data_IF_430629115628
#
_entry.id   IF_430629115628
#
_cell.length_a   1.000
_cell.length_b   1.000
_cell.length_c   1.000
_cell.angle_alpha   90.00
_cell.angle_beta   90.00
_cell.angle_gamma   90.00
#
_symmetry.space_group_name_H-M   'P 1'
#
loop_
_entity.id
_entity.type
_entity.pdbx_description
1 polymer ?
#
# COMPACT_ATOMS: atom_id res chain seq x y z
N UNK A 1 -18.69 -20.19 -16.36
CA UNK A 1 -17.97 -19.58 -15.30
C UNK A 1 -16.76 -18.73 -15.97
N UNK A 2 -17.00 -17.35 -16.30
CA UNK A 2 -15.38 -16.95 -16.90
C UNK A 2 -13.78 -17.22 -16.32
N UNK A 3 -13.08 -18.31 -16.86
CA UNK A 3 -11.56 -18.42 -16.65
C UNK A 3 -11.31 -16.57 -15.90
N UNK A 4 -10.52 -16.83 -14.75
CA UNK A 4 -9.69 -15.26 -14.34
C UNK A 4 -8.59 -15.15 -15.46
N UNK A 5 -7.72 -15.73 -16.08
CA UNK A 5 -6.76 -15.91 -16.68
C UNK A 5 -7.46 -16.41 -17.63
N UNK A 6 -6.62 -15.82 -19.13
CA UNK A 6 -7.28 -15.55 -20.85
C UNK A 6 -5.32 -16.16 -21.52
N UNK A 7 -5.13 -17.46 -21.68
CA UNK A 7 -3.95 -17.24 -22.52
C UNK A 7 -4.15 -15.98 -23.83
N UNK A 8 -3.32 -15.53 -24.18
CA UNK A 8 -3.46 -14.34 -25.74
C UNK A 8 -1.81 -14.44 -26.81
N UNK A 9 -2.13 -14.28 -26.98
CA UNK A 9 -1.12 -14.14 -28.42
C UNK A 9 -0.32 -12.71 -28.57
N UNK A 10 -0.72 -11.47 -28.11
CA UNK A 10 -0.23 -10.33 -27.75
C UNK A 10 -0.32 -9.61 -26.87
N UNK A 11 0.01 -8.28 -26.38
CA UNK A 11 -0.88 -7.21 -25.62
C UNK A 11 -1.04 -6.02 -26.47
N UNK A 12 -2.56 -5.71 -26.27
CA UNK A 12 -2.78 -4.97 -27.07
C UNK A 12 -2.57 -3.28 -27.07
N UNK A 13 -1.95 -3.20 -25.80
CA UNK A 13 -1.42 -1.43 -25.18
C UNK A 13 0.09 -1.66 -25.81
N UNK A 14 0.81 -0.93 -26.90
CA UNK A 14 2.10 -1.19 -27.23
C UNK A 14 2.95 0.14 -26.63
N UNK A 15 2.84 0.72 -25.80
CA UNK A 15 3.29 1.92 -25.19
C UNK A 15 4.43 1.54 -24.62
N UNK A 16 5.58 2.16 -24.34
CA UNK A 16 6.82 2.01 -23.97
C UNK A 16 6.58 1.45 -22.37
N UNK A 17 7.50 0.80 -21.60
CA UNK A 17 7.52 0.24 -20.11
C UNK A 17 7.86 1.38 -19.77
N UNK A 18 7.45 1.70 -18.58
CA UNK A 18 7.90 3.39 -18.02
C UNK A 18 9.07 3.06 -16.93
N UNK A 19 8.97 1.71 -16.44
CA UNK A 19 9.70 1.30 -14.94
C UNK A 19 10.85 0.35 -14.44
N UNK A 20 11.32 0.09 -16.01
CA UNK A 20 12.23 -0.99 -16.09
C UNK A 20 13.11 -1.47 -14.82
N UNK A 21 13.90 -0.05 -14.97
CA UNK A 21 14.93 0.01 -13.59
C UNK A 21 14.23 -0.62 -12.38
N UNK A 22 13.17 -0.28 -12.00
CA UNK A 22 12.44 -0.51 -10.48
C UNK A 22 12.17 -1.52 -10.83
N UNK A 23 11.68 -2.49 -11.41
CA UNK A 23 11.37 -3.81 -11.83
C UNK A 23 12.71 -4.09 -11.96
N UNK A 24 13.44 -4.51 -12.25
CA UNK A 24 14.83 -5.20 -12.74
C UNK A 24 15.36 -5.07 -11.18
N UNK A 25 15.21 -3.90 -9.90
CA UNK A 25 15.61 -3.42 -8.51
C UNK A 25 14.75 -4.52 -8.01
N UNK A 26 13.23 -4.58 -8.04
CA UNK A 26 12.53 -5.39 -7.40
C UNK A 26 12.82 -7.26 -7.38
N UNK A 27 12.85 -7.52 -8.63
CA UNK A 27 13.71 -8.78 -9.03
C UNK A 27 14.94 -9.60 -8.21
N UNK A 28 15.79 -8.27 -8.23
CA UNK A 28 17.26 -8.29 -7.45
C UNK A 28 16.35 -8.32 -5.66
N UNK A 29 15.77 -7.81 -5.36
CA UNK A 29 15.27 -7.52 -4.25
C UNK A 29 14.83 -9.16 -3.62
N UNK A 30 13.90 -9.56 -4.38
CA UNK A 30 13.25 -10.79 -4.37
C UNK A 30 14.83 -11.87 -4.35
N UNK A 31 15.63 -12.11 -5.39
CA UNK A 31 16.61 -12.67 -5.08
C UNK A 31 17.57 -13.05 -3.68
N UNK A 32 17.63 -11.31 -3.55
CA UNK A 32 18.25 -11.74 -2.00
C UNK A 32 17.55 -11.71 -0.82
N UNK A 33 16.54 -11.97 -0.40
CA UNK A 33 15.77 -11.17 0.56
C UNK A 33 14.85 -12.92 0.09
N UNK A 34 14.52 -13.92 -0.92
CA UNK A 34 13.91 -14.83 -1.17
C UNK A 34 13.80 -15.63 -2.16
N UNK A 35 15.28 -16.22 -1.57
CA UNK A 35 15.89 -17.56 -2.94
C UNK A 35 14.75 -18.52 -3.27
N UNK A 36 14.04 -18.85 -2.16
CA UNK A 36 12.87 -19.99 -2.77
C UNK A 36 12.02 -19.23 -3.67
N UNK A 37 11.64 -18.18 -3.23
CA UNK A 37 10.79 -17.63 -4.54
C UNK A 37 11.31 -17.57 -5.40
N UNK A 38 12.42 -16.66 -6.07
CA UNK A 38 13.24 -16.84 -6.97
C UNK A 38 13.59 -18.01 -7.54
N UNK A 39 13.63 -19.17 -6.83
CA UNK A 39 13.95 -19.93 -7.69
C UNK A 39 12.81 -20.67 -8.40
N UNK A 40 11.54 -20.69 -7.53
CA UNK A 40 10.15 -20.93 -8.09
C UNK A 40 9.55 -20.20 -9.26
N UNK A 41 10.26 -18.66 -9.61
CA UNK A 41 9.75 -17.96 -10.82
C UNK A 41 11.39 -17.86 -11.65
N UNK A 42 12.18 -18.66 -11.50
CA UNK A 42 13.38 -18.47 -12.08
C UNK A 42 13.67 -18.63 -13.71
N UNK A 43 12.55 -19.20 -14.50
CA UNK A 43 12.14 -19.34 -15.85
C UNK A 43 11.88 -18.17 -16.28
N UNK A 44 10.86 -17.47 -15.38
CA UNK A 44 9.90 -16.62 -15.75
C UNK A 44 10.39 -15.16 -15.35
N UNK A 45 11.36 -15.10 -14.32
CA UNK A 45 12.49 -14.04 -14.16
C UNK A 45 13.69 -13.89 -14.95
N UNK A 46 14.28 -14.64 -15.26
CA UNK A 46 15.31 -14.88 -16.71
C UNK A 46 14.79 -14.41 -17.75
N UNK A 47 13.38 -15.18 -18.70
CA UNK A 47 13.20 -14.84 -19.84
C UNK A 47 12.89 -13.20 -19.30
N UNK A 48 11.86 -12.57 -18.51
CA UNK A 48 11.11 -11.42 -18.84
C UNK A 48 12.44 -10.16 -18.36
N UNK A 49 13.49 -10.70 -17.99
CA UNK A 49 14.88 -10.08 -17.66
C UNK A 49 15.53 -9.63 -18.81
N UNK A 50 15.77 -11.02 -19.95
CA UNK A 50 16.61 -10.53 -21.04
C UNK A 50 15.32 -9.86 -21.97
N UNK A 51 14.01 -10.02 -21.87
CA UNK A 51 12.89 -8.86 -22.50
C UNK A 51 13.77 -7.55 -22.12
N UNK A 52 13.52 -7.32 -20.59
CA UNK A 52 13.71 -5.82 -20.15
C UNK A 52 14.97 -4.89 -20.76
N UNK A 53 15.88 -6.23 -20.55
CA UNK A 53 17.62 -5.46 -20.63
C UNK A 53 17.92 -5.67 -22.38
N UNK A 54 16.92 -6.28 -23.50
CA UNK A 54 16.74 -5.60 -25.20
C UNK A 54 16.08 -4.68 -25.17
N UNK A 55 15.61 -3.97 -24.03
CA UNK A 55 14.42 -2.72 -24.17
C UNK A 55 13.04 -2.52 -23.86
N UNK A 56 12.54 -3.64 -23.75
CA UNK A 56 11.31 -3.89 -22.83
C UNK A 56 10.14 -3.36 -24.00
N UNK A 57 10.61 -3.77 -25.60
CA UNK A 57 9.45 -3.79 -26.39
C UNK A 57 8.28 -4.92 -26.32
N UNK A 58 7.35 -4.62 -25.94
CA UNK A 58 5.92 -5.22 -26.20
C UNK A 58 5.82 -5.93 -27.26
N UNK A 59 5.92 -5.39 -28.45
CA UNK A 59 5.93 -6.46 -29.47
C UNK A 59 7.00 -7.34 -29.71
N UNK A 60 8.01 -7.74 -29.15
CA UNK A 60 8.72 -8.57 -29.28
C UNK A 60 8.88 -9.77 -28.12
N UNK A 61 7.69 -9.38 -27.56
CA UNK A 61 7.58 -9.95 -26.11
C UNK A 61 7.77 -12.12 -26.03
N UNK A 62 7.21 -12.10 -26.97
CA UNK A 62 6.87 -13.77 -27.61
C UNK A 62 8.79 -13.87 -28.27
N UNK A 63 9.26 -13.37 -28.37
CA UNK A 63 10.75 -14.01 -29.13
C UNK A 63 11.58 -14.57 -27.94
N UNK A 64 11.04 -13.83 -26.56
CA UNK A 64 11.90 -14.00 -25.26
C UNK A 64 11.47 -15.00 -24.58
N UNK A 65 10.20 -16.20 -25.29
CA UNK A 65 9.93 -17.31 -24.46
C UNK A 65 8.60 -16.96 -23.65
N UNK A 66 8.13 -15.58 -23.55
CA UNK A 66 7.28 -15.14 -22.45
C UNK A 66 5.90 -15.42 -23.35
N UNK A 67 5.28 -16.16 -22.12
CA UNK A 67 3.80 -16.54 -22.49
C UNK A 67 2.97 -15.24 -21.54
N UNK A 68 1.64 -14.94 -22.04
CA UNK A 68 0.73 -14.21 -21.51
C UNK A 68 -0.53 -14.37 -21.72
N UNK A 69 -1.17 -14.38 -20.20
CA UNK A 69 -2.40 -14.12 -19.81
C UNK A 69 -2.80 -13.35 -19.55
N UNK A 70 -4.19 -12.94 -20.46
CA UNK A 70 -4.89 -11.21 -19.81
C UNK A 70 -6.37 -11.57 -18.58
N UNK A 71 -6.27 -10.67 -17.61
CA UNK A 71 -7.27 -10.73 -16.71
C UNK A 71 -8.19 -9.96 -16.98
N UNK A 72 -9.16 -11.31 -16.48
CA UNK A 72 -10.90 -11.03 -16.95
C UNK A 72 -11.26 -9.70 -16.02
N UNK A 73 -11.76 -8.94 -16.87
CA UNK A 73 -12.35 -7.49 -16.46
C UNK A 73 -13.58 -7.09 -15.30
N UNK A 74 -13.70 -6.55 -14.85
CA UNK A 74 -14.93 -6.06 -13.96
C UNK A 74 -16.02 -5.20 -15.13
N UNK A 75 -15.56 -4.26 -15.33
CA UNK A 75 -16.38 -3.12 -15.66
C UNK A 75 -16.91 -3.94 -17.11
N UNK A 76 -16.57 -4.68 -17.89
CA UNK A 76 -17.59 -5.24 -19.22
C UNK A 76 -16.86 -4.87 -20.41
N UNK A 77 -15.84 -4.77 -19.98
CA UNK A 77 -14.41 -3.84 -21.04
C UNK A 77 -13.30 -4.54 -20.94
N UNK A 78 -13.27 -5.53 -19.59
CA UNK A 78 -11.98 -6.15 -19.48
C UNK A 78 -10.70 -5.39 -18.81
N UNK A 79 -11.24 -4.47 -18.32
CA UNK A 79 -10.49 -3.68 -17.32
C UNK A 79 -10.70 -3.66 -15.54
N UNK A 80 -9.38 -3.82 -14.80
CA UNK A 80 -9.74 -4.71 -13.88
C UNK A 80 -9.58 -3.13 -13.16
N UNK A 81 -10.38 -3.18 -11.59
CA UNK A 81 -9.90 -2.25 -10.98
C UNK A 81 -8.54 -1.86 -10.06
N UNK A 82 -8.23 -0.66 -10.28
CA UNK A 82 -6.62 -0.34 -9.28
C UNK A 82 -6.85 0.70 -8.29
N UNK A 83 -6.90 0.74 -7.48
CA UNK A 83 -6.82 1.45 -6.27
C UNK A 83 -4.68 1.35 -5.91
N UNK A 84 -4.81 2.43 -5.21
CA UNK A 84 -3.08 2.58 -4.51
C UNK A 84 -3.01 2.50 -3.09
N UNK A 85 -1.85 2.20 -2.70
CA UNK A 85 -1.64 2.02 -1.23
C UNK A 85 -0.31 2.98 -0.53
N UNK A 86 0.58 3.14 0.29
CA UNK A 86 1.40 3.90 0.29
C UNK A 86 2.23 3.61 2.06
N UNK A 87 3.27 4.05 2.31
CA UNK A 87 3.96 3.78 3.55
C UNK A 87 3.64 5.43 4.08
N UNK A 88 3.58 5.49 5.05
CA UNK A 88 3.45 7.37 5.45
C UNK A 88 4.35 7.45 6.58
N UNK A 89 4.50 8.83 6.52
CA UNK A 89 5.91 9.68 7.14
C UNK A 89 4.94 10.09 7.93
N UNK A 90 5.38 9.48 9.77
CA UNK A 90 5.34 10.31 10.48
C UNK A 90 6.10 11.22 11.26
N UNK A 91 5.86 12.89 11.34
CA UNK A 91 6.82 13.64 12.04
C UNK A 91 7.02 13.41 13.51
N UNK A 92 7.66 12.76 14.32
CA UNK A 92 8.20 12.77 15.96
C UNK A 92 8.95 13.06 16.54
N UNK A 93 9.18 13.01 17.71
CA UNK A 93 10.74 13.10 18.77
C UNK A 93 10.72 12.01 19.65
N UNK A 94 11.90 11.66 20.02
CA UNK A 94 11.74 10.28 21.00
C UNK A 94 11.36 11.03 22.12
N UNK A 95 11.19 12.31 22.57
CA UNK A 95 10.48 12.27 23.68
C UNK A 95 9.57 13.62 23.97
N UNK A 96 8.61 13.84 24.73
CA UNK A 96 7.68 14.74 24.60
C UNK A 96 8.64 16.24 24.34
N UNK A 97 8.00 17.55 23.83
CA UNK A 97 8.54 18.76 23.63
C UNK A 97 7.33 19.30 22.42
N UNK A 98 7.37 20.47 22.93
CA UNK A 98 6.39 21.28 21.74
C UNK A 98 5.11 20.56 21.62
N UNK A 99 4.91 20.84 20.17
CA UNK A 99 3.84 20.02 19.32
C UNK A 99 4.04 18.42 19.81
N UNK A 100 4.83 17.78 19.47
CA UNK A 100 5.00 16.91 19.86
C UNK A 100 4.65 15.33 21.20
N UNK A 101 3.37 15.39 21.31
CA UNK A 101 2.80 15.26 22.52
C UNK A 101 2.28 13.49 22.34
N UNK A 102 1.96 13.28 21.25
CA UNK A 102 0.53 12.31 20.73
C UNK A 102 1.69 10.54 20.41
N UNK A 103 2.01 9.71 22.17
CA UNK A 103 2.89 8.98 22.10
C UNK A 103 2.47 7.41 21.02
N UNK A 104 3.31 7.10 20.41
CA UNK A 104 2.87 5.79 19.23
C UNK A 104 3.63 4.50 20.17
N UNK A 105 2.87 3.67 20.79
CA UNK A 105 3.07 2.80 21.83
C UNK A 105 3.47 1.14 21.31
N UNK A 106 5.01 0.68 21.80
CA UNK A 106 5.32 -0.40 21.68
C UNK A 106 3.85 -1.83 22.37
N UNK A 107 4.16 -2.95 21.65
CA UNK A 107 3.21 -4.11 22.01
C UNK A 107 3.32 -4.18 23.92
N UNK A 108 2.37 -3.66 24.74
CA UNK A 108 1.70 -3.96 26.36
C UNK A 108 1.61 -5.49 26.43
N UNK A 109 1.90 -5.41 26.98
CA UNK A 109 1.55 -6.70 28.04
C UNK A 109 0.48 -7.36 28.19
N UNK A 110 -0.79 -6.60 28.66
CA UNK A 110 -2.01 -6.60 28.80
C UNK A 110 -2.44 -5.72 27.49
N UNK A 111 -2.94 -5.84 26.85
CA UNK A 111 -3.42 -5.41 25.83
C UNK A 111 -4.89 -5.03 25.37
N UNK A 112 -5.44 -5.09 26.44
CA UNK A 112 -7.26 -4.59 26.23
C UNK A 112 -7.55 -3.65 27.09
N UNK A 113 -6.96 -2.56 26.68
CA UNK A 113 -7.28 -1.22 26.71
C UNK A 113 -7.94 -0.75 25.38
N UNK A 114 -9.32 -0.42 25.07
CA UNK A 114 -9.59 0.78 24.39
C UNK A 114 -9.02 1.33 23.90
N UNK A 115 -9.54 2.63 22.83
CA UNK A 115 -8.95 3.69 22.37
C UNK A 115 -8.70 4.59 22.89
N UNK A 116 -9.93 4.82 23.58
CA UNK A 116 -9.99 5.87 25.01
C UNK A 116 -9.52 5.68 26.65
N UNK A 117 -9.39 4.48 26.52
CA UNK A 117 -8.45 4.23 27.81
C UNK A 117 -7.39 4.48 27.51
N UNK A 118 -6.47 4.36 26.15
CA UNK A 118 -5.18 4.39 25.98
C UNK A 118 -4.83 5.85 25.91
N UNK A 119 -5.87 6.57 25.14
CA UNK A 119 -6.11 8.51 25.12
C UNK A 119 -6.12 9.22 26.36
N UNK A 120 -6.48 8.15 27.74
CA UNK A 120 -6.56 8.33 28.90
C UNK A 120 -5.51 8.38 29.68
N UNK A 121 -4.46 7.37 29.30
CA UNK A 121 -3.38 7.47 29.67
C UNK A 121 -2.70 6.04 30.11
N UNK A 122 -3.88 4.83 29.70
CA UNK A 122 -3.76 3.65 30.27
C UNK A 122 -2.33 2.98 30.40
N UNK A 123 -1.59 3.32 29.44
CA UNK A 123 -0.77 3.16 29.15
C UNK A 123 0.92 4.09 29.39
N UNK A 124 0.32 5.07 30.21
CA UNK A 124 1.47 5.96 30.34
C UNK A 124 2.36 5.76 31.43
N UNK A 125 3.33 5.81 31.52
CA UNK A 125 4.79 5.78 32.73
C UNK A 125 5.03 3.87 32.52
N UNK A 126 4.44 3.33 31.55
CA UNK A 126 5.00 1.70 31.76
C UNK A 126 6.17 1.25 30.51
N UNK A 127 7.06 2.63 30.52
CA UNK A 127 8.34 2.51 29.41
C UNK A 127 7.78 2.02 28.23
N UNK A 128 6.77 2.29 27.28
CA UNK A 128 6.14 1.53 25.90
C UNK A 128 6.17 2.31 24.80
N UNK A 129 6.43 3.84 25.46
CA UNK A 129 6.16 4.73 24.17
C UNK A 129 7.63 5.10 23.29
N UNK A 130 7.27 4.64 22.05
CA UNK A 130 8.26 4.35 20.64
C UNK A 130 9.07 6.11 20.31
N UNK A 131 8.20 6.63 20.11
CA UNK A 131 8.09 8.41 19.87
C UNK A 131 6.77 8.94 20.29
N UNK A 132 6.44 10.39 19.81
CA UNK A 132 5.62 11.57 20.46
C UNK A 132 5.50 12.06 18.64
N UNK A 133 4.44 11.86 18.49
CA UNK A 133 4.31 12.70 16.99
C UNK A 133 3.46 13.61 17.13
N UNK A 134 3.53 14.93 16.20
CA UNK A 134 2.82 15.92 16.04
C UNK A 134 1.42 15.63 15.98
N UNK A 135 0.64 15.04 15.76
CA UNK A 135 -0.88 14.67 15.15
C UNK A 135 -1.06 13.27 15.53
N UNK A 136 -2.49 13.33 16.45
CA UNK A 136 -3.37 12.02 16.61
C UNK A 136 -3.93 11.42 16.16
N UNK A 137 -4.25 12.60 14.20
CA UNK A 137 -4.97 11.52 13.76
C UNK A 137 -3.71 11.06 12.21
N UNK A 138 -2.84 11.50 12.53
CA UNK A 138 -1.20 10.67 11.71
C UNK A 138 -1.23 10.05 12.52
N UNK A 139 -1.08 9.39 13.72
CA UNK A 139 -0.88 8.60 14.97
C UNK A 139 -1.96 7.50 14.35
N UNK A 140 -3.08 8.05 14.38
CA UNK A 140 -4.27 7.04 13.96
C UNK A 140 -4.24 6.70 12.27
N UNK A 141 -4.03 7.04 11.50
CA UNK A 141 -3.64 6.55 10.03
C UNK A 141 -2.34 5.48 9.83
N UNK A 142 -1.66 5.73 10.64
CA UNK A 142 -0.49 5.02 10.95
C UNK A 142 -0.78 3.33 10.92
N UNK A 143 -1.88 3.51 12.30
CA UNK A 143 -2.68 2.12 12.32
C UNK A 143 -3.22 1.78 11.70
N UNK A 144 -4.23 2.40 11.23
CA UNK A 144 -4.52 1.83 10.13
C UNK A 144 -3.92 1.25 8.69
N UNK A 145 -2.80 2.24 8.28
CA UNK A 145 -1.92 1.60 7.10
C UNK A 145 -1.36 0.11 7.61
N UNK A 146 -0.71 0.03 9.22
CA UNK A 146 0.07 -1.07 10.02
C UNK A 146 0.84 -1.09 10.10
N UNK A 147 1.68 0.01 9.41
CA UNK A 147 3.29 0.21 9.60
C UNK A 147 3.48 1.52 8.65
N UNK A 148 4.77 2.01 8.96
CA UNK A 148 5.12 2.81 8.21
C UNK A 148 6.70 3.55 8.67
N UNK A 149 6.72 5.10 8.62
CA UNK A 149 8.39 5.61 8.94
C UNK A 149 8.23 6.72 9.50
N UNK A 150 8.62 6.70 10.71
CA UNK A 150 8.95 7.87 11.78
C UNK A 150 10.37 8.54 10.83
N UNK A 151 9.69 9.71 10.94
CA UNK A 151 10.68 10.96 10.73
C UNK A 151 10.75 11.77 12.35
N UNK A 152 12.28 11.61 12.80
CA UNK A 152 12.56 12.28 14.32
C UNK A 152 13.45 13.52 13.79
N UNK A 153 13.15 13.93 12.61
CA UNK A 153 14.10 14.99 12.65
C UNK A 153 15.24 14.88 12.07
N UNK A 154 15.92 13.91 12.47
CA UNK A 154 17.26 13.00 12.24
C UNK A 154 17.50 12.66 10.26
N UNK A 155 18.79 12.69 10.02
CA UNK A 155 19.28 11.75 8.39
C UNK A 155 18.53 11.14 8.06
N UNK A 156 17.69 10.07 8.98
CA UNK A 156 17.06 8.89 8.32
C UNK A 156 15.88 8.50 8.68
N UNK A 157 15.21 7.94 8.35
CA UNK A 157 13.62 7.34 9.02
C UNK A 157 14.13 6.23 9.29
N UNK A 158 12.96 6.20 10.72
CA UNK A 158 12.89 4.96 11.07
C UNK A 158 11.77 4.14 11.10
N UNK A 159 11.88 2.50 10.35
CA UNK A 159 10.92 1.99 10.27
C UNK A 159 9.98 1.20 11.26
N UNK A 160 8.71 1.66 11.34
CA UNK A 160 8.24 1.23 12.26
C UNK A 160 6.76 -0.14 12.08
N UNK A 161 7.18 -0.95 12.45
CA UNK A 161 6.49 -2.47 12.12
C UNK A 161 5.33 -2.85 12.99
N UNK A 162 4.37 -3.16 12.18
CA UNK A 162 3.11 -3.84 13.04
C UNK A 162 3.67 -4.58 14.07
N UNK A 163 3.72 -5.01 15.87
CA UNK A 163 3.78 -5.34 16.68
C UNK A 163 2.15 -6.08 16.99
N UNK A 164 1.41 -5.46 16.58
CA UNK A 164 -0.36 -6.49 17.07
C UNK A 164 -1.33 -5.11 17.57
N UNK A 165 -1.98 -5.81 18.01
CA UNK A 165 -3.34 -4.95 18.51
C UNK A 165 -4.16 -5.53 19.74
N UNK A 166 -5.11 -4.18 20.14
CA UNK A 166 -5.74 -4.53 21.25
C UNK A 166 -6.98 -5.68 21.42
N UNK A 167 -7.24 -6.55 20.12
CA UNK A 167 -8.20 -7.07 19.93
C UNK A 167 -9.64 -7.06 19.69
N UNK A 168 -9.67 -5.22 20.07
CA UNK A 168 -11.24 -4.87 20.00
C UNK A 168 -11.12 -4.34 18.14
N UNK A 169 -12.73 -4.70 17.68
CA UNK A 169 -13.52 -4.70 16.56
C UNK A 169 -12.48 -3.29 16.40
N UNK A 170 -12.45 -3.28 14.16
CA UNK A 170 -12.26 -2.15 13.76
C UNK A 170 -13.27 -1.34 13.41
N UNK A 171 -13.15 0.01 13.47
CA UNK A 171 -14.75 0.41 12.91
C UNK A 171 -14.14 2.08 12.27
N UNK A 172 -14.34 2.02 10.85
CA UNK A 172 -13.82 2.97 10.13
C UNK A 172 -14.58 4.51 10.17
N UNK A 173 -13.50 5.11 10.92
CA UNK A 173 -13.94 6.68 10.94
C UNK A 173 -14.58 7.10 10.16
N UNK A 174 -14.32 6.92 8.36
CA UNK A 174 -14.58 7.93 7.35
C UNK A 174 -16.41 7.28 7.10
N UNK A 175 -16.78 6.05 7.45
CA UNK A 175 -18.18 5.61 7.75
C UNK A 175 -19.03 6.55 8.39
N UNK A 176 -18.22 6.38 9.55
CA UNK A 176 -19.03 7.04 10.63
C UNK A 176 -19.16 8.66 10.35
N UNK A 177 -18.34 9.04 9.80
CA UNK A 177 -18.44 10.19 9.58
C UNK A 177 -19.73 10.82 7.93
N UNK A 178 -19.76 9.77 7.45
CA UNK A 178 -20.91 9.36 6.39
C UNK A 178 -21.89 9.58 7.27
N UNK A 179 -22.04 8.51 8.07
CA UNK A 179 -23.31 8.14 9.03
C UNK A 179 -23.88 9.28 9.88
N UNK A 180 -22.96 9.94 10.18
CA UNK A 180 -22.65 11.42 10.66
C UNK A 180 -23.55 12.99 10.19
N UNK A 181 -23.82 12.44 8.69
CA UNK A 181 -23.78 13.46 7.97
C UNK A 181 -22.87 14.66 7.88
N UNK A 182 -21.36 14.52 8.25
CA UNK A 182 -20.61 15.40 7.95
C UNK A 182 -20.24 15.31 6.61
N UNK A 183 -19.45 14.38 5.87
CA UNK A 183 -19.29 14.39 4.44
C UNK A 183 -20.22 13.16 3.54
N UNK A 184 -20.30 13.94 2.10
CA UNK A 184 -21.08 13.02 1.10
C UNK A 184 -20.18 11.91 1.28
N UNK A 185 -20.75 10.69 1.06
CA UNK A 185 -20.33 9.14 0.73
C UNK A 185 -19.11 9.58 -0.29
N UNK A 186 -20.20 10.03 -1.56
CA UNK A 186 -19.11 10.50 -2.68
C UNK A 186 -17.95 11.29 -2.32
N UNK A 187 -17.77 12.15 -1.74
CA UNK A 187 -16.25 12.79 -1.33
C UNK A 187 -15.24 12.15 -0.29
N UNK A 188 -15.89 11.02 0.03
CA UNK A 188 -15.30 10.46 1.27
C UNK A 188 -13.35 10.58 0.80
N UNK A 189 -12.37 10.11 1.53
CA UNK A 189 -11.58 10.54 1.12
C UNK A 189 -10.29 10.42 2.57
N UNK A 190 -9.14 10.01 2.29
CA UNK A 190 -8.04 10.57 3.34
C UNK A 190 -7.69 12.29 3.71
N UNK A 191 -7.45 12.90 2.55
CA UNK A 191 -7.67 13.88 2.48
C UNK A 191 -9.13 14.97 3.13
N UNK A 192 -9.85 14.57 2.85
CA UNK A 192 -11.06 15.01 3.37
C UNK A 192 -11.76 14.75 4.74
N UNK A 193 -10.97 13.71 5.42
CA UNK A 193 -10.89 13.41 6.50
C UNK A 193 -10.08 13.93 7.22
N UNK A 194 -8.25 14.38 6.86
CA UNK A 194 -7.61 15.66 7.43
C UNK A 194 -8.29 16.85 7.91
N UNK A 195 -8.66 17.74 6.59
CA UNK A 195 -9.42 18.68 6.45
C UNK A 195 -10.55 19.19 7.22
N UNK A 196 -11.38 17.88 7.55
CA UNK A 196 -12.67 17.65 8.72
C UNK A 196 -11.81 17.90 10.07
N UNK A 197 -10.79 17.34 10.25
CA UNK A 197 -9.85 17.53 11.64
C UNK A 197 -9.83 19.06 11.69
N UNK A 198 -9.04 19.03 10.89
CA UNK A 198 -8.34 20.48 10.63
C UNK A 198 -9.69 21.75 11.35
N UNK A 199 -10.61 21.28 10.95
CA UNK A 199 -12.17 22.88 11.10
C UNK A 199 -12.68 21.87 12.24
N UNK A 200 -12.33 20.83 12.77
CA UNK A 200 -12.98 20.21 14.18
C UNK A 200 -11.79 19.77 15.11
N UNK A 201 -11.17 20.41 15.40
CA UNK A 201 -10.20 20.04 16.15
C UNK A 201 -10.14 19.07 17.98
N UNK A 202 -11.60 20.26 18.43
CA UNK A 202 -12.16 19.76 19.54
C UNK A 202 -12.79 18.61 18.98
N UNK A 203 -13.38 17.80 18.15
CA UNK A 203 -14.38 16.62 18.25
C UNK A 203 -13.37 15.47 17.40
N UNK A 204 -12.04 16.16 17.03
CA UNK A 204 -11.28 14.53 16.24
C UNK A 204 -11.22 13.35 17.53
N UNK A 205 -10.58 13.86 18.40
CA UNK A 205 -10.33 12.76 19.75
C UNK A 205 -11.84 12.01 19.79
N UNK A 206 -12.50 12.47 20.20
CA UNK A 206 -14.06 11.71 20.70
C UNK A 206 -14.23 10.83 19.03
N UNK A 207 -14.14 11.33 17.79
CA UNK A 207 -14.79 10.47 16.73
C UNK A 207 -13.50 9.47 16.37
N UNK A 208 -12.15 9.73 16.85
CA UNK A 208 -11.37 8.07 16.91
C UNK A 208 -11.76 7.54 17.93
N UNK A 209 -11.87 7.74 19.05
CA UNK A 209 -12.20 6.76 20.34
C UNK A 209 -13.27 5.78 19.71
N UNK A 210 -14.49 6.43 18.99
CA UNK A 210 -15.33 5.49 18.37
C UNK A 210 -14.95 4.37 17.50
N UNK A 211 -13.59 4.39 17.07
CA UNK A 211 -12.87 2.81 16.71
C UNK A 211 -12.09 2.49 17.76
N UNK A 212 -12.54 1.05 18.09
CA UNK A 212 -12.11 0.69 19.71
C UNK A 212 -10.59 0.11 19.33
N UNK A 213 -10.80 -0.10 18.16
CA UNK A 213 -9.12 -0.91 17.63
C UNK A 213 -7.90 -0.35 17.87
N UNK A 214 -6.76 -0.12 18.20
CA UNK A 214 -5.89 0.73 18.63
C UNK A 214 -4.78 -0.64 18.15
N UNK A 215 -3.33 -0.06 17.39
CA UNK A 215 -2.17 -0.96 16.83
C UNK A 215 -0.78 -0.53 17.16
N UNK A 216 -0.40 -1.66 17.71
CA UNK A 216 1.29 -1.09 18.42
C UNK A 216 1.98 -1.64 17.50
N UNK A 217 3.16 -0.64 17.55
CA UNK A 217 4.53 -1.03 16.49
C UNK A 217 5.88 -1.42 17.52
N UNK A 218 6.82 -1.86 16.37
CA UNK A 218 7.82 -1.74 17.06
C UNK A 218 9.23 -0.99 16.04
N UNK A 219 10.38 -0.69 16.74
CA UNK A 219 11.04 -0.16 15.61
C UNK A 219 11.92 -1.18 14.95
N UNK A 220 12.52 -1.28 13.86
CA UNK A 220 13.01 -2.12 12.92
C UNK A 220 14.24 -1.48 12.57
N UNK A 221 15.34 -0.85 13.05
CA UNK A 221 16.46 -0.12 12.17
C UNK A 221 17.16 -1.11 11.12
N UNK A 222 16.97 0.35 10.31
CA UNK A 222 17.50 -0.33 8.99
C UNK A 222 16.23 -1.35 8.28
N UNK A 223 15.03 -1.04 8.77
CA UNK A 223 14.00 -1.71 8.36
C UNK A 223 13.53 -1.05 7.09
N UNK A 224 12.62 -1.69 6.49
CA UNK A 224 12.01 -1.53 4.94
C UNK A 224 10.50 -2.59 5.26
N UNK A 225 9.21 -1.66 4.54
CA UNK A 225 8.29 -1.60 4.16
C UNK A 225 8.21 -3.50 3.49
N UNK A 226 7.49 -4.39 4.04
CA UNK A 226 7.36 -5.91 3.24
C UNK A 226 6.09 -6.24 2.77
N UNK A 227 5.51 -6.65 1.92
CA UNK A 227 4.53 -7.58 1.74
C UNK A 227 4.73 -8.78 2.33
N UNK A 228 3.06 -9.17 2.00
CA UNK A 228 2.98 -10.52 2.50
C UNK A 228 3.68 -11.44 2.41
N UNK A 229 4.45 -11.40 0.97
CA UNK A 229 5.68 -12.30 1.25
C UNK A 229 7.08 -12.19 1.86
N UNK A 230 6.85 -11.23 2.51
CA UNK A 230 8.26 -10.71 3.74
C UNK A 230 8.96 -10.37 2.52
N UNK A 231 8.93 -9.53 1.62
CA UNK A 231 9.78 -9.09 0.96
C UNK A 231 9.55 -7.26 0.40
N UNK A 232 10.63 -6.88 0.55
CA UNK A 232 10.56 -5.00 0.64
C UNK A 232 10.17 -5.00 -0.68
N UNK A 233 9.31 -4.24 -0.20
CA UNK A 233 8.63 -3.74 -1.58
C UNK A 233 8.70 -1.92 -2.14
N UNK A 234 9.43 -2.29 -4.10
CA UNK A 234 9.55 -1.02 -4.74
C UNK A 234 8.46 -0.40 -4.57
N UNK A 235 8.45 1.03 -5.19
CA UNK A 235 7.13 1.41 -5.24
C UNK A 235 7.05 1.02 -6.99
N UNK A 236 5.14 1.22 -7.00
CA UNK A 236 4.94 1.35 -8.64
C UNK A 236 6.08 0.04 -9.28
N UNK A 237 6.21 -1.09 -8.87
CA UNK A 237 6.92 -2.05 -9.50
C UNK A 237 6.40 -3.51 -8.20
N UNK A 238 5.69 -3.11 -7.27
CA UNK A 238 5.25 -4.38 -6.31
C UNK A 238 3.57 -3.61 -6.30
N UNK A 239 3.07 -5.08 -6.23
CA UNK A 239 1.10 -4.37 -6.04
C UNK A 239 0.92 -5.65 -5.14
N UNK A 240 -0.22 -5.50 -4.29
CA UNK A 240 -1.13 -6.23 -4.07
C UNK A 240 -1.79 -6.87 -4.85
N UNK A 241 -2.47 -8.27 -4.66
CA UNK A 241 -3.08 -9.10 -5.37
C UNK A 241 -4.18 -9.81 -4.47
N UNK A 242 -5.17 -10.46 -5.43
CA UNK A 242 -5.83 -11.67 -4.84
C UNK A 242 -5.08 -12.94 -4.81
N UNK A 243 -4.46 -13.76 -3.98
CA UNK A 243 -3.06 -14.70 -4.23
C UNK A 243 -4.03 -15.92 -4.21
N UNK A 244 -5.31 -16.37 -4.57
CA UNK A 244 -5.97 -16.93 -5.23
C UNK A 244 -5.84 -17.29 -6.97
N UNK A 245 -5.87 -15.89 -7.27
CA UNK A 245 -5.79 -15.62 -8.59
C UNK A 245 -4.70 -15.43 -8.96
N UNK A 246 -3.60 -14.46 -8.25
CA UNK A 246 -2.38 -14.23 -8.49
C UNK A 246 -1.26 -14.57 -7.96
N UNK A 247 -0.51 -15.79 -7.72
CA UNK A 247 -0.06 -16.53 -6.72
C UNK A 247 1.46 -14.97 -6.65
N UNK A 248 1.99 -15.38 -5.47
CA UNK A 248 2.82 -14.18 -4.81
C UNK A 248 3.82 -14.60 -6.00
N UNK A 249 4.87 -13.39 -6.23
CA UNK A 249 6.06 -13.97 -7.04
C UNK A 249 5.78 -13.33 -8.57
N UNK A 250 4.47 -13.70 -9.44
CA UNK A 250 3.94 -13.51 -10.52
C UNK A 250 4.33 -12.09 -10.80
N UNK A 251 5.07 -11.98 -12.42
CA UNK A 251 5.01 -10.93 -13.01
C UNK A 251 4.02 -10.43 -13.90
N UNK A 252 3.47 -9.54 -13.51
CA UNK A 252 2.58 -8.50 -14.24
C UNK A 252 2.83 -7.72 -14.88
N UNK A 253 2.48 -7.30 -16.12
CA UNK A 253 2.30 -5.83 -17.19
C UNK A 253 1.24 -5.24 -16.90
N UNK A 254 0.87 -4.09 -16.41
CA UNK A 254 -0.06 -3.28 -15.86
C UNK A 254 -0.41 -2.13 -16.69
N UNK A 255 -1.07 -1.66 -16.88
CA UNK A 255 -2.07 -0.42 -17.65
C UNK A 255 -2.36 0.25 -16.55
N UNK A 256 -1.50 1.11 -15.92
CA UNK A 256 -1.58 1.99 -15.16
C UNK A 256 -2.64 3.15 -15.55
N UNK A 257 -3.67 3.62 -15.08
CA UNK A 257 -4.16 4.96 -15.57
C UNK A 257 -3.55 6.56 -15.15
N UNK A 258 -3.11 7.16 -15.96
CA UNK A 258 -2.50 8.33 -15.54
C UNK A 258 -3.94 9.17 -14.65
N UNK A 259 -3.44 10.11 -13.79
CA UNK A 259 -4.25 11.14 -13.25
C UNK A 259 -4.02 12.24 -12.81
N UNK A 260 -4.55 13.29 -12.76
CA UNK A 260 -4.16 14.54 -12.43
C UNK A 260 -4.24 14.79 -10.70
N UNK A 261 -3.79 15.95 -10.42
CA UNK A 261 -3.80 15.89 -9.12
C UNK A 261 -5.22 15.85 -7.88
N UNK A 262 -6.60 15.96 -8.88
CA UNK A 262 -7.75 16.20 -8.42
C UNK A 262 -7.83 14.19 -8.39
N UNK A 263 -6.95 13.72 -8.90
CA UNK A 263 -7.43 12.28 -8.98
C UNK A 263 -8.72 11.91 -10.62
N UNK A 264 -8.42 13.17 -11.63
CA UNK A 264 -9.35 12.90 -12.97
C UNK A 264 -8.49 11.71 -13.71
N UNK A 265 -8.97 11.14 -14.22
CA UNK A 265 -8.07 10.16 -15.17
C UNK A 265 -8.07 11.33 -16.59
N UNK A 266 -6.75 11.40 -17.19
CA UNK A 266 -5.85 12.12 -18.34
C UNK A 266 -6.30 11.51 -19.61
N UNK A 267 -6.95 10.03 -19.58
CA UNK A 267 -7.44 9.06 -20.91
C UNK A 267 -6.45 8.70 -21.68
N UNK A 268 -5.23 8.63 -20.84
CA UNK A 268 -4.37 7.26 -21.18
C UNK A 268 -3.63 6.34 -19.76
N UNK A 269 -3.21 5.15 -20.28
CA UNK A 269 -2.61 5.01 -19.29
C UNK A 269 -1.14 4.40 -19.48
N UNK A 270 -0.17 4.37 -18.21
CA UNK A 270 1.30 3.90 -18.23
C UNK A 270 1.30 2.39 -18.10
N UNK A 271 2.54 2.30 -18.98
CA UNK A 271 2.84 0.58 -18.81
C UNK A 271 3.72 0.34 -18.16
N UNK A 272 3.30 -0.53 -17.27
CA UNK A 272 4.09 -0.64 -15.84
C UNK A 272 4.89 -2.38 -15.66
N UNK A 273 5.91 -2.61 -14.91
CA UNK A 273 5.59 -3.79 -14.25
C UNK A 273 6.45 -3.98 -13.23
N UNK A 274 5.50 -5.06 -12.50
CA UNK A 274 5.33 -5.17 -11.45
C UNK A 274 5.29 -6.93 -10.97
N UNK A 275 5.89 -6.95 -9.69
CA UNK A 275 5.49 -8.05 -8.96
C UNK A 275 4.63 -8.39 -7.75
N UNK A 276 3.59 -9.51 -7.78
CA UNK A 276 2.41 -9.44 -6.85
C UNK A 276 2.96 -10.16 -5.41
N UNK A 277 3.53 -9.36 -4.81
CA UNK A 277 3.99 -9.35 -3.25
C UNK A 277 3.74 -9.13 -2.05
N UNK A 278 2.37 -8.58 -2.29
CA UNK A 278 1.52 -8.14 -1.29
C UNK A 278 0.01 -9.49 -1.37
N UNK A 279 -0.85 -8.75 -0.28
CA UNK A 279 -2.50 -8.89 -0.03
C UNK A 279 -3.04 -7.99 0.43
N UNK A 280 -3.93 -7.87 0.26
CA UNK A 280 -4.86 -7.04 1.12
C UNK A 280 -6.54 -7.59 1.41
N UNK A 281 -7.01 -7.20 2.72
CA UNK A 281 -8.54 -7.49 3.21
C UNK A 281 -9.40 -7.28 2.22
N UNK A 282 -9.27 -5.98 1.29
CA UNK A 282 -10.55 -5.69 0.71
C UNK A 282 -9.81 -6.23 -1.09
N UNK A 283 -8.54 -6.68 -1.11
CA UNK A 283 -8.33 -7.00 -2.47
C UNK A 283 -8.36 -8.00 -3.13
N UNK A 284 -9.76 -8.61 -3.99
CA UNK A 284 -10.28 -9.63 -4.09
C UNK A 284 -10.27 -9.47 -5.64
N UNK A 285 -10.85 -11.06 -6.09
CA UNK A 285 -10.95 -10.70 -7.64
C UNK A 285 -9.94 -9.97 -8.38
N UNK A 286 -10.58 -9.15 -9.39
CA UNK A 286 -10.36 -8.42 -10.33
C UNK A 286 -9.75 -7.06 -9.66
N UNK A 287 -9.22 -7.08 -9.15
CA UNK A 287 -8.35 -6.27 -8.02
C UNK A 287 -7.56 -5.94 -7.87
N UNK A 288 -6.38 -4.73 -7.92
CA UNK A 288 -4.90 -4.32 -7.95
C UNK A 288 -4.85 -3.38 -7.39
N UNK A 289 -4.11 -3.78 -6.08
CA UNK A 289 -3.35 -2.34 -5.03
C UNK A 289 -2.62 -1.96 -5.28
N UNK A 290 -2.03 -1.13 -5.82
CA UNK A 290 -0.37 -0.31 -6.39
C UNK A 290 -0.14 -0.17 -5.20
N UNK A 291 1.01 -0.33 -4.96
CA UNK A 291 1.97 0.29 -3.77
C UNK A 291 2.80 1.86 -4.30
N UNK A 292 2.34 2.58 -4.23
CA UNK A 292 2.81 4.29 -4.59
C UNK A 292 4.34 4.71 -3.56
N UNK A 293 4.47 3.94 -3.17
CA UNK A 293 6.05 4.31 -2.20
C UNK A 293 5.40 5.08 -0.69
N UNK A 294 7.05 5.74 -0.11
CA UNK A 294 6.78 6.79 0.72
C UNK A 294 6.07 8.24 0.72
N UNK A 295 5.45 8.23 1.87
CA UNK A 295 5.33 10.16 2.32
C UNK A 295 3.94 10.53 1.46
N UNK A 296 3.65 11.80 1.61
CA UNK A 296 2.67 12.44 1.69
C UNK A 296 2.34 12.48 0.11
N UNK A 297 3.70 12.47 -0.82
CA UNK A 297 3.05 12.28 -2.19
C UNK A 297 2.38 11.36 -3.02
N UNK A 298 3.02 10.10 -2.34
CA UNK A 298 2.90 8.91 -2.76
C UNK A 298 1.18 8.69 -2.31
N UNK A 299 1.02 9.09 -0.66
CA UNK A 299 -0.64 9.23 -0.25
C UNK A 299 -1.43 9.75 -0.78
N UNK A 300 -0.89 10.92 -1.48
CA UNK A 300 -1.97 11.68 -2.20
C UNK A 300 -2.68 11.08 -3.80
N UNK A 301 -1.80 10.46 -4.01
CA UNK A 301 -2.00 9.64 -5.65
C UNK A 301 -3.05 8.34 -4.77
N UNK A 302 -2.25 7.62 -3.52
CA UNK A 302 -3.02 6.30 -3.72
C UNK A 302 -4.29 7.20 -3.05
N UNK A 303 -4.95 7.98 -2.59
CA UNK A 303 -6.06 8.17 -1.91
C UNK A 303 -7.18 8.78 -3.05
N UNK A 304 -5.98 8.61 -4.11
CA UNK A 304 -6.87 8.99 -5.41
C UNK A 304 -7.18 8.55 -6.95
N UNK A 305 -6.10 7.35 -6.86
CA UNK A 305 -6.43 6.33 -7.56
C UNK A 305 -7.32 5.63 -7.38
N UNK A 306 -8.47 5.16 -8.15
CA UNK A 306 -9.69 4.50 -8.25
C UNK A 306 -10.32 4.33 -9.55
N UNK A 307 -9.64 3.84 -10.49
CA UNK A 307 -9.57 3.84 -11.71
C UNK A 307 -9.60 2.20 -12.62
N UNK A 308 -10.02 2.44 -13.88
CA UNK A 308 -9.70 1.16 -15.08
C UNK A 308 -8.64 0.49 -15.64
N UNK A 309 -7.69 -0.35 -15.41
CA UNK A 309 -6.64 -0.92 -16.61
C UNK A 309 -7.11 -2.49 -17.10
N UNK A 310 -6.20 -2.61 -17.80
CA UNK A 310 -5.60 -3.81 -18.38
C UNK A 310 -4.49 -4.34 -17.36
N UNK A 311 -4.58 -5.51 -17.07
CA UNK A 311 -3.29 -6.45 -16.46
C UNK A 311 -2.93 -7.78 -17.22
N UNK A 312 -1.57 -7.98 -17.35
CA UNK A 312 -1.66 -9.09 -18.26
C UNK A 312 -0.17 -9.52 -17.13
N UNK A 313 -0.44 -11.15 -16.93
CA UNK A 313 0.39 -12.42 -16.56
C UNK A 313 1.52 -12.57 -17.12
N UNK A 314 2.54 -12.67 -17.12
CA UNK A 314 3.34 -13.00 -17.94
C UNK A 314 4.75 -13.85 -17.10
N UNK A 315 4.45 -15.64 -18.05
CA UNK A 315 5.08 -16.75 -17.00
C UNK A 315 6.23 -16.91 -18.46
#
# INVERSE_FOLDING_TARGET
MRMPLTPVGMVENQSAVVNQGDFLTQLSIISSTSPRLSAKYQSTYDKVTNWVLAGADVSQINRFGIGIQKMAGQDGYQNVLMTGYYSPVIHARRAPQGKYQHPIYAMPKYKRFSRAQIYAGALKGKGLELAYSDSMLDNFLLGVQGSGYIDFGENNLNYFAYAGQNGFPYTSVGRLLVEDGEIPKEKMSVQVIKDWAARNPSRLQGLLERNLSYVFFKNVPNGKVKGSAGIPLVPLASVASDRSLIPSGSVLLVEMPEIDDEGNWLGKHQLRLMVALDVGGAVKGQHFDLYQGIGDRAGHIAGLLKHYGRVWVLN
#
